data_IF_425123970941
#
_entry.id   IF_425123970941
#
_cell.length_a   1.000
_cell.length_b   1.000
_cell.length_c   1.000
_cell.angle_alpha   90.00
_cell.angle_beta   90.00
_cell.angle_gamma   90.00
#
_symmetry.space_group_name_H-M   'P 1'
#
loop_
_entity.id
_entity.type
_entity.pdbx_description
1 polymer ?
#
# COMPACT_ATOMS: atom_id res chain seq x y z
N UNK A 1 4.02 -10.81 -40.38
CA UNK A 1 4.67 -10.42 -39.06
C UNK A 1 4.14 -9.23 -37.95
N UNK A 2 2.99 -9.14 -37.42
CA UNK A 2 2.88 -7.99 -36.84
C UNK A 2 4.19 -7.80 -35.65
N UNK A 3 4.51 -6.40 -35.87
CA UNK A 3 5.48 -5.81 -35.12
C UNK A 3 4.85 -4.91 -33.82
N UNK A 4 4.24 -5.61 -32.85
CA UNK A 4 3.56 -4.91 -31.84
C UNK A 4 4.73 -3.84 -31.36
N UNK A 5 3.73 -2.42 -31.27
CA UNK A 5 4.28 -0.98 -31.32
C UNK A 5 5.28 -1.33 -29.63
N UNK A 6 6.58 -1.61 -29.64
CA UNK A 6 7.03 -1.46 -28.30
C UNK A 6 7.02 0.16 -27.56
N UNK A 7 6.88 -0.06 -26.05
CA UNK A 7 6.32 0.50 -25.69
C UNK A 7 7.19 1.97 -25.25
N UNK A 8 7.67 2.42 -26.09
CA UNK A 8 9.09 3.66 -26.01
C UNK A 8 8.37 4.28 -27.17
N UNK A 9 7.77 5.91 -26.73
CA UNK A 9 8.27 7.46 -27.40
C UNK A 9 8.49 7.97 -27.31
N UNK A 10 9.13 8.91 -28.11
CA UNK A 10 10.01 10.10 -28.00
C UNK A 10 9.53 10.24 -27.13
N UNK A 11 10.17 11.50 -26.14
CA UNK A 11 10.12 12.26 -25.10
C UNK A 11 9.03 13.30 -25.23
N UNK A 12 9.31 13.97 -26.58
CA UNK A 12 8.88 15.18 -27.67
C UNK A 12 7.09 14.59 -28.26
N UNK A 13 6.91 13.36 -28.25
CA UNK A 13 5.88 12.86 -28.66
C UNK A 13 4.71 12.90 -27.52
N UNK A 14 5.18 12.51 -26.26
CA UNK A 14 4.37 12.20 -24.74
C UNK A 14 3.85 13.59 -24.42
N UNK A 15 2.35 13.98 -24.49
CA UNK A 15 1.95 15.10 -23.97
C UNK A 15 1.23 14.68 -22.91
N UNK A 16 1.81 15.17 -21.19
CA UNK A 16 1.58 14.57 -20.06
C UNK A 16 0.33 14.90 -19.80
N UNK A 17 -0.23 16.15 -20.31
CA UNK A 17 -1.62 16.68 -20.33
C UNK A 17 -2.49 15.56 -20.65
N UNK A 18 -2.26 15.05 -21.86
CA UNK A 18 -3.39 14.35 -22.75
C UNK A 18 -3.07 13.11 -22.01
N UNK A 19 -1.99 12.52 -21.37
CA UNK A 19 -2.02 10.64 -20.61
C UNK A 19 -2.99 11.26 -19.34
N UNK A 20 -2.67 12.49 -18.84
CA UNK A 20 -3.51 12.91 -17.49
C UNK A 20 -5.21 13.16 -17.79
N UNK A 21 -5.60 13.69 -18.70
CA UNK A 21 -6.77 13.50 -19.22
C UNK A 21 -7.45 12.17 -19.11
N UNK A 22 -6.18 11.08 -19.47
CA UNK A 22 -6.92 9.64 -20.02
C UNK A 22 -6.86 9.11 -18.95
N UNK A 23 -6.03 9.37 -17.58
CA UNK A 23 -5.84 8.68 -16.54
C UNK A 23 -7.17 9.16 -15.70
N UNK A 24 -7.65 10.16 -16.07
CA UNK A 24 -8.75 10.96 -14.88
C UNK A 24 -9.82 10.41 -15.52
N UNK A 25 -10.22 10.77 -16.91
CA UNK A 25 -11.16 9.80 -17.21
C UNK A 25 -11.57 7.87 -17.13
N UNK A 26 -10.60 7.20 -16.58
CA UNK A 26 -10.45 6.20 -16.56
C UNK A 26 -10.81 5.62 -14.71
N UNK A 27 -10.13 6.75 -14.43
CA UNK A 27 -10.39 6.75 -12.57
C UNK A 27 -11.93 7.17 -12.36
N UNK A 28 -12.15 7.89 -13.12
CA UNK A 28 -14.07 8.46 -12.52
C UNK A 28 -14.73 7.12 -13.38
N UNK A 29 -14.24 6.59 -14.46
CA UNK A 29 -15.33 4.99 -14.55
C UNK A 29 -15.27 3.99 -13.71
N UNK A 30 -13.81 3.43 -13.35
CA UNK A 30 -13.73 2.69 -12.47
C UNK A 30 -14.36 2.96 -11.16
N UNK A 31 -13.85 4.33 -10.60
CA UNK A 31 -14.64 4.71 -9.52
C UNK A 31 -15.93 4.41 -9.09
N UNK A 32 -16.77 4.30 -10.40
CA UNK A 32 -17.98 4.81 -10.04
C UNK A 32 -18.97 3.28 -10.22
N UNK A 33 -18.21 2.29 -10.91
CA UNK A 33 -18.47 0.74 -10.64
C UNK A 33 -17.97 0.18 -9.04
N UNK A 34 -17.43 1.19 -8.77
CA UNK A 34 -16.96 0.41 -6.98
C UNK A 34 -18.00 0.84 -6.24
N UNK A 35 -18.02 1.57 -6.30
CA UNK A 35 -19.27 2.73 -5.36
C UNK A 35 -20.65 2.23 -5.41
N UNK A 36 -20.85 1.59 -6.39
CA UNK A 36 -22.38 0.70 -6.35
C UNK A 36 -22.07 -0.62 -6.39
N UNK A 37 -21.02 -0.89 -6.14
CA UNK A 37 -20.80 -2.83 -5.62
C UNK A 37 -20.61 -2.70 -3.97
N UNK A 38 -20.40 -1.56 -3.13
CA UNK A 38 -20.42 -1.38 -1.66
C UNK A 38 -21.61 -1.44 -1.11
N UNK A 39 -22.75 -1.10 -2.01
CA UNK A 39 -24.19 -0.88 -1.20
C UNK A 39 -24.69 -1.93 -0.86
N UNK A 40 -24.72 -3.09 -1.20
CA UNK A 40 -25.19 -4.42 -1.29
C UNK A 40 -24.71 -5.47 -0.74
N UNK A 41 -23.47 -5.35 0.72
CA UNK A 41 -23.42 -6.34 1.20
C UNK A 41 -22.85 -5.82 2.58
N UNK A 42 -23.59 -5.12 3.23
CA UNK A 42 -24.11 -5.02 4.64
C UNK A 42 -25.39 -5.55 4.73
N UNK A 43 -25.34 -7.13 4.81
CA UNK A 43 -26.56 -7.26 5.67
C UNK A 43 -25.79 -8.54 6.72
N UNK A 44 -26.21 -8.65 7.66
CA UNK A 44 -26.55 -9.48 8.92
C UNK A 44 -24.95 -9.85 9.32
N UNK A 45 -24.20 -9.81 10.46
CA UNK A 45 -23.91 -10.57 11.84
C UNK A 45 -23.14 -10.06 13.05
N UNK A 46 -23.62 -9.20 14.31
CA UNK A 46 -23.24 -9.61 15.04
C UNK A 46 -21.84 -9.31 15.71
N UNK A 47 -21.59 -8.29 16.58
CA UNK A 47 -20.94 -8.35 18.04
C UNK A 47 -19.05 -8.20 18.00
N UNK A 48 -18.87 -7.41 18.30
CA UNK A 48 -17.49 -6.90 18.97
C UNK A 48 -16.46 -6.25 18.65
N UNK A 49 -16.32 -5.03 19.19
CA UNK A 49 -15.36 -4.09 19.25
C UNK A 49 -14.62 -3.88 17.96
N UNK A 50 -14.80 -2.73 17.17
CA UNK A 50 -13.66 -1.62 17.14
C UNK A 50 -13.87 -1.66 15.66
N UNK A 51 -14.24 -0.10 15.28
CA UNK A 51 -15.08 0.12 14.00
C UNK A 51 -13.41 1.06 13.64
N UNK A 52 -12.44 0.36 12.92
CA UNK A 52 -11.47 1.14 11.89
C UNK A 52 -12.08 0.22 10.87
N UNK A 53 -12.35 1.35 9.77
CA UNK A 53 -12.48 0.80 8.20
C UNK A 53 -11.77 -0.05 7.94
N UNK A 54 -12.03 -1.30 7.68
CA UNK A 54 -11.35 -2.31 7.61
C UNK A 54 -10.41 -2.15 5.66
N UNK A 55 -9.60 -1.05 5.57
CA UNK A 55 -8.83 -1.53 4.25
C UNK A 55 -8.03 -3.45 4.19
N UNK A 56 -9.10 -3.95 3.53
CA UNK A 56 -8.30 -5.40 3.17
C UNK A 56 -6.39 -4.84 3.18
N UNK A 57 -5.69 -5.89 4.27
CA UNK A 57 -4.45 -5.94 4.29
C UNK A 57 -3.98 -6.23 3.08
N UNK A 58 -3.10 -5.66 2.48
CA UNK A 58 -2.25 -6.17 1.17
C UNK A 58 -1.13 -7.18 1.63
N UNK A 59 -0.79 -8.20 0.22
CA UNK A 59 -0.10 -9.65 1.25
C UNK A 59 1.12 -8.93 1.41
N UNK A 60 2.07 -7.86 1.25
CA UNK A 60 3.06 -6.81 1.40
C UNK A 60 2.77 -6.16 2.51
N UNK A 61 1.37 -6.15 3.53
CA UNK A 61 1.74 -5.44 4.38
C UNK A 61 2.20 -5.90 6.02
N UNK A 62 2.93 -5.45 6.74
CA UNK A 62 3.26 -6.32 8.09
C UNK A 62 2.79 -6.66 8.82
N UNK A 63 2.35 -7.81 9.75
CA UNK A 63 1.34 -7.87 10.49
C UNK A 63 2.40 -7.47 12.02
N UNK A 64 1.97 -6.67 12.66
CA UNK A 64 2.99 -5.84 13.69
C UNK A 64 2.87 -6.93 14.93
N UNK A 65 2.10 -7.77 15.01
CA UNK A 65 1.52 -8.66 16.16
C UNK A 65 2.24 -9.77 16.26
N UNK A 66 3.37 -9.76 14.85
CA UNK A 66 3.77 -10.86 14.37
C UNK A 66 5.32 -10.76 14.65
N UNK A 67 5.22 -9.27 14.92
CA UNK A 67 7.25 -8.74 15.18
C UNK A 67 7.40 -8.52 16.62
N UNK A 68 8.51 -9.62 17.34
CA UNK A 68 8.88 -9.34 18.52
C UNK A 68 10.01 -9.07 18.64
N UNK A 69 10.05 -7.34 18.84
CA UNK A 69 11.23 -6.62 19.49
C UNK A 69 12.06 -6.75 20.77
N UNK A 70 13.41 -7.54 19.97
CA UNK A 70 14.11 -8.18 21.20
C UNK A 70 14.84 -6.47 22.06
N UNK A 71 15.85 -6.18 21.29
CA UNK A 71 16.58 -5.55 21.62
C UNK A 71 17.08 -4.39 20.61
N UNK A 72 17.52 -3.01 21.35
CA UNK A 72 17.93 -1.84 20.06
C UNK A 72 19.54 -2.41 19.94
N UNK A 73 19.74 -2.20 18.32
CA UNK A 73 21.41 -2.61 17.83
C UNK A 73 22.12 -1.38 17.48
N UNK A 74 21.58 0.16 17.26
CA UNK A 74 21.74 1.11 16.85
C UNK A 74 20.42 1.93 17.10
N UNK A 75 21.42 3.21 17.36
CA UNK A 75 20.38 4.25 17.54
C UNK A 75 21.71 5.54 16.65
N UNK A 76 20.66 6.24 15.53
CA UNK A 76 21.39 7.01 14.48
C UNK A 76 20.17 8.24 14.39
N UNK A 77 20.95 9.68 13.78
CA UNK A 77 20.04 10.48 13.38
C UNK A 77 19.03 10.27 12.58
N UNK A 78 18.83 9.66 12.01
CA UNK A 78 17.65 8.94 10.69
C UNK A 78 16.85 7.87 11.54
N UNK A 79 16.77 7.39 12.77
CA UNK A 79 16.26 6.32 13.68
C UNK A 79 17.00 5.61 14.46
N UNK A 80 16.10 4.38 14.78
CA UNK A 80 16.39 3.27 15.92
C UNK A 80 16.41 1.87 15.17
N UNK A 81 17.88 1.39 14.87
CA UNK A 81 17.69 0.03 14.67
C UNK A 81 16.97 -1.06 15.42
N UNK A 82 16.80 -2.15 15.41
CA UNK A 82 16.07 -3.11 16.37
C UNK A 82 16.42 -4.17 16.17
N UNK A 83 16.88 -5.44 17.18
CA UNK A 83 17.01 -6.81 16.48
C UNK A 83 15.38 -7.10 16.79
N UNK A 84 15.10 -8.25 16.01
CA UNK A 84 13.77 -8.66 15.98
C UNK A 84 13.47 -10.47 15.96
N UNK A 85 12.29 -10.73 15.83
CA UNK A 85 12.05 -11.94 15.59
C UNK A 85 10.64 -11.90 14.81
N UNK A 86 10.65 -12.00 13.39
CA UNK A 86 9.27 -12.15 12.74
C UNK A 86 9.12 -13.40 12.64
N UNK A 87 8.05 -14.23 12.44
CA UNK A 87 7.42 -15.58 12.16
C UNK A 87 8.49 -16.61 12.71
N UNK A 88 9.64 -16.23 13.78
CA UNK A 88 10.20 -17.13 13.78
C UNK A 88 11.69 -16.93 12.96
N UNK A 89 11.74 -16.07 12.30
CA UNK A 89 13.31 -15.36 11.55
C UNK A 89 13.51 -14.40 12.77
N UNK A 90 14.86 -14.83 12.63
CA UNK A 90 15.93 -13.22 13.46
C UNK A 90 16.04 -11.92 12.18
N UNK A 91 15.29 -11.12 12.63
CA UNK A 91 15.11 -9.67 11.55
C UNK A 91 15.83 -8.71 12.60
N UNK A 92 15.74 -7.56 11.45
CA UNK A 92 16.21 -6.08 12.24
C UNK A 92 15.42 -5.16 11.61
N UNK A 93 14.71 -4.84 12.19
CA UNK A 93 13.71 -3.46 11.70
C UNK A 93 14.42 -2.05 12.27
N UNK A 94 14.16 -0.87 11.18
CA UNK A 94 14.49 0.52 11.60
C UNK A 94 13.23 0.99 11.53
N UNK A 95 13.06 1.40 12.80
CA UNK A 95 12.11 2.83 13.09
C UNK A 95 12.44 4.27 13.20
N UNK A 96 12.07 4.74 11.84
CA UNK A 96 12.23 6.18 12.22
C UNK A 96 12.10 7.30 13.26
N UNK A 97 13.10 8.58 13.22
CA UNK A 97 12.80 8.64 14.59
C UNK A 97 11.66 10.10 14.23
N UNK A 98 10.61 10.31 14.82
CA UNK A 98 9.90 11.64 14.52
C UNK A 98 10.30 12.94 14.95
N UNK A 99 10.66 13.47 13.49
CA UNK A 99 10.66 15.15 13.96
C UNK A 99 10.22 15.90 14.55
N UNK A 100 10.02 16.17 15.92
CA UNK A 100 8.86 17.48 16.04
C UNK A 100 8.78 18.48 15.97
#
# INVERSE_FOLDING_TARGET
MEKSNDGFVRADQIDLKRLDEQLERHLNRTWTVEKNKQQQDSGDSASGEGCVGGRRRQDWEIDPTKLIVKSVLARGTFGTVHRGVYDGQDVAGQSPTCFS
#
